data_IF_999152146053
#
_entry.id   IF_999152146053
#
_cell.length_a   1.000
_cell.length_b   1.000
_cell.length_c   1.000
_cell.angle_alpha   90.00
_cell.angle_beta   90.00
_cell.angle_gamma   90.00
#
_symmetry.space_group_name_H-M   'P 1'
#
loop_
_entity.id
_entity.type
_entity.pdbx_description
1 polymer ?
#
# COMPACT_ATOMS: atom_id res chain seq x y z
N UNK A 1 -3.98 27.68 -17.64
CA UNK A 1 -4.15 26.20 -18.74
C UNK A 1 -4.23 25.32 -17.96
N UNK A 2 -5.29 24.15 -17.96
CA UNK A 2 -5.91 23.62 -16.32
C UNK A 2 -5.67 22.18 -16.37
N UNK A 3 -3.77 22.16 -16.55
CA UNK A 3 -3.38 21.12 -16.64
C UNK A 3 -1.66 21.52 -16.50
N UNK A 4 -1.58 21.89 -15.86
CA UNK A 4 -0.31 22.16 -15.14
C UNK A 4 -0.17 21.19 -14.02
N UNK A 5 0.70 20.19 -14.93
CA UNK A 5 0.99 18.60 -14.59
C UNK A 5 2.06 18.46 -13.50
N UNK A 6 1.86 18.91 -11.91
CA UNK A 6 2.43 19.03 -11.20
C UNK A 6 2.66 17.54 -10.46
N UNK A 7 3.68 16.71 -10.41
CA UNK A 7 3.86 15.33 -10.15
C UNK A 7 3.92 15.19 -8.84
N UNK A 8 3.02 14.63 -8.23
CA UNK A 8 2.80 14.53 -6.84
C UNK A 8 3.02 13.37 -6.76
N UNK A 9 4.34 12.20 -7.52
CA UNK A 9 4.71 11.43 -6.69
C UNK A 9 6.02 11.07 -5.73
N UNK A 10 6.09 10.71 -5.12
CA UNK A 10 7.45 10.36 -3.91
C UNK A 10 8.31 10.43 -5.25
N UNK A 11 9.77 10.95 -5.10
CA UNK A 11 10.82 10.62 -5.91
C UNK A 11 11.82 9.70 -5.08
N UNK A 12 11.02 8.81 -5.39
CA UNK A 12 11.87 7.36 -4.84
C UNK A 12 13.06 7.61 -5.66
N UNK A 13 14.49 7.35 -5.02
CA UNK A 13 15.66 6.93 -5.74
C UNK A 13 15.82 5.76 -6.66
N UNK A 14 15.70 6.00 -8.29
CA UNK A 14 15.73 4.43 -8.82
C UNK A 14 16.96 3.69 -8.73
N UNK A 15 16.75 3.17 -7.29
CA UNK A 15 18.16 1.60 -7.44
C UNK A 15 17.85 0.65 -9.25
N UNK A 16 18.96 1.12 -9.60
CA UNK A 16 18.62 0.69 -10.94
C UNK A 16 19.67 -0.91 -10.68
N UNK A 17 18.80 -1.48 -10.54
CA UNK A 17 18.79 -3.14 -10.17
C UNK A 17 18.97 -3.55 -11.49
N UNK A 18 19.89 -3.22 -12.28
CA UNK A 18 20.57 -3.91 -13.40
C UNK A 18 21.73 -3.36 -13.57
N UNK A 19 23.04 -4.28 -14.33
CA UNK A 19 24.29 -4.17 -13.87
C UNK A 19 24.26 -3.20 -15.44
N UNK A 20 25.27 -2.18 -15.34
CA UNK A 20 25.71 -1.30 -16.65
C UNK A 20 26.02 -2.19 -17.71
N UNK A 21 25.38 -1.57 -18.53
CA UNK A 21 25.96 -2.30 -19.98
C UNK A 21 27.30 -2.32 -20.34
N UNK A 22 28.12 -3.87 -20.15
CA UNK A 22 29.15 -3.97 -20.78
C UNK A 22 29.43 -2.69 -21.80
N UNK A 23 30.81 -2.00 -22.21
CA UNK A 23 30.40 -0.79 -22.76
C UNK A 23 30.81 -1.39 -24.25
N UNK A 24 31.55 -2.74 -24.51
CA UNK A 24 30.81 -3.45 -25.88
C UNK A 24 29.83 -3.93 -25.92
N UNK A 25 28.94 -4.25 -25.23
CA UNK A 25 27.19 -3.95 -25.45
C UNK A 25 26.65 -3.09 -26.08
N UNK A 26 27.09 -1.83 -25.56
CA UNK A 26 25.74 -0.60 -25.89
C UNK A 26 26.82 -0.18 -27.62
N UNK A 27 28.17 -0.26 -27.98
CA UNK A 27 28.41 -0.35 -29.11
C UNK A 27 28.02 -0.66 -30.23
N UNK A 28 27.64 -2.39 -30.04
CA UNK A 28 26.86 -3.45 -30.85
C UNK A 28 25.74 -2.51 -31.18
N UNK A 29 24.89 -2.47 -30.11
CA UNK A 29 23.47 -2.32 -30.44
C UNK A 29 23.01 -0.88 -31.09
N UNK A 30 24.36 0.11 -30.75
CA UNK A 30 23.79 1.09 -31.86
C UNK A 30 24.40 1.50 -32.97
N UNK A 31 25.24 0.14 -33.26
CA UNK A 31 25.77 -0.02 -34.77
C UNK A 31 24.21 -0.98 -35.08
N UNK A 32 23.94 -1.74 -34.44
CA UNK A 32 22.57 -1.95 -35.04
C UNK A 32 21.37 -1.30 -35.29
N UNK A 33 21.42 -0.63 -34.39
CA UNK A 33 20.00 0.43 -34.67
C UNK A 33 20.60 1.40 -35.40
N UNK A 34 22.20 2.09 -35.90
CA UNK A 34 22.07 3.63 -36.71
C UNK A 34 22.19 2.34 -38.38
N UNK A 35 21.99 1.17 -38.31
CA UNK A 35 22.06 0.42 -39.65
C UNK A 35 23.78 0.80 -40.16
N UNK A 36 24.64 0.70 -39.35
CA UNK A 36 26.31 0.67 -39.86
C UNK A 36 26.88 -0.62 -40.03
N UNK A 37 26.62 -1.00 -40.97
CA UNK A 37 27.01 -2.04 -41.67
C UNK A 37 28.67 -2.48 -42.18
N UNK A 38 29.25 -1.37 -42.23
CA UNK A 38 30.84 -1.65 -41.78
C UNK A 38 31.14 -2.07 -40.43
N UNK A 39 30.64 -1.37 -39.77
CA UNK A 39 31.09 -1.46 -38.02
C UNK A 39 30.38 -2.68 -37.90
N UNK A 40 28.99 -3.11 -38.39
CA UNK A 40 28.72 -4.46 -37.65
C UNK A 40 29.56 -5.92 -38.90
N UNK A 41 29.97 -5.19 -39.80
CA UNK A 41 30.33 -6.53 -40.30
C UNK A 41 31.70 -7.00 -39.76
N UNK A 42 32.91 -5.65 -39.59
CA UNK A 42 34.24 -5.72 -38.68
C UNK A 42 33.91 -6.61 -37.65
N UNK A 43 32.53 -6.18 -36.54
CA UNK A 43 32.68 -6.98 -35.83
C UNK A 43 32.27 -8.46 -35.32
N UNK A 44 31.39 -8.70 -36.13
CA UNK A 44 30.49 -10.13 -36.60
C UNK A 44 31.20 -11.31 -37.91
N UNK A 45 32.30 -10.46 -38.13
CA UNK A 45 33.53 -11.32 -39.16
C UNK A 45 32.09 -11.32 -40.41
N UNK A 46 31.34 -10.87 -41.02
CA UNK A 46 30.10 -11.33 -41.46
C UNK A 46 30.39 -10.63 -43.12
N UNK A 47 29.63 -11.18 -43.98
CA UNK A 47 29.87 -10.29 -45.36
C UNK A 47 28.54 -9.07 -45.75
N UNK A 48 28.72 -8.44 -46.48
CA UNK A 48 27.70 -7.54 -47.05
C UNK A 48 26.69 -8.01 -47.06
N UNK A 49 26.35 -8.69 -47.85
CA UNK A 49 24.89 -9.69 -48.09
C UNK A 49 24.49 -10.60 -47.39
N UNK A 50 25.06 -10.81 -46.28
CA UNK A 50 24.73 -11.83 -44.81
C UNK A 50 23.80 -10.62 -43.86
N UNK A 51 24.74 -9.57 -44.31
CA UNK A 51 24.11 -8.16 -43.59
C UNK A 51 23.12 -7.47 -43.62
N UNK A 52 22.78 -7.68 -44.79
CA UNK A 52 21.36 -7.03 -45.57
C UNK A 52 20.31 -8.27 -45.09
N UNK A 53 20.62 -9.31 -44.84
CA UNK A 53 19.15 -9.65 -44.43
C UNK A 53 19.25 -10.17 -42.80
N UNK A 54 20.17 -9.66 -41.94
CA UNK A 54 20.62 -10.20 -40.52
C UNK A 54 20.06 -9.00 -40.01
N UNK A 55 20.49 -7.60 -40.43
CA UNK A 55 20.48 -6.17 -39.46
C UNK A 55 18.69 -5.98 -39.54
N UNK A 56 18.23 -5.89 -40.48
CA UNK A 56 16.88 -5.04 -40.53
C UNK A 56 15.93 -5.91 -39.46
N UNK A 57 16.33 -7.68 -39.07
CA UNK A 57 15.46 -8.47 -38.06
C UNK A 57 15.74 -8.23 -36.62
N UNK A 58 17.70 -7.58 -36.84
CA UNK A 58 17.91 -7.38 -35.67
C UNK A 58 17.34 -6.38 -35.42
N UNK A 59 17.87 -5.09 -35.69
CA UNK A 59 16.93 -3.77 -35.37
C UNK A 59 15.64 -3.97 -34.95
N UNK A 60 14.49 -4.73 -35.99
CA UNK A 60 13.56 -5.05 -35.31
C UNK A 60 13.11 -5.55 -33.83
N UNK A 61 13.84 -6.61 -33.88
CA UNK A 61 14.13 -7.54 -32.30
C UNK A 61 14.37 -6.69 -31.19
N UNK A 62 15.35 -5.62 -31.16
CA UNK A 62 15.73 -4.86 -30.26
C UNK A 62 14.96 -3.90 -29.79
N UNK A 63 14.00 -3.49 -31.08
CA UNK A 63 13.08 -2.21 -30.91
C UNK A 63 11.89 -2.84 -30.26
N UNK A 64 11.42 -4.48 -30.62
CA UNK A 64 10.74 -5.35 -29.89
C UNK A 64 10.78 -5.68 -28.43
N UNK A 65 12.69 -5.75 -28.25
CA UNK A 65 13.14 -5.81 -26.73
C UNK A 65 12.74 -4.72 -25.78
N UNK A 66 13.55 -3.52 -26.32
CA UNK A 66 12.95 -2.27 -25.49
C UNK A 66 11.52 -1.40 -25.39
N UNK A 67 10.83 -1.70 -26.36
CA UNK A 67 9.18 -1.58 -26.35
C UNK A 67 8.66 -2.66 -24.56
N UNK A 68 9.61 -3.76 -24.57
CA UNK A 68 8.66 -4.71 -23.88
C UNK A 68 9.42 -4.25 -22.54
N UNK A 69 10.67 -4.26 -22.85
CA UNK A 69 11.51 -3.89 -21.24
C UNK A 69 10.92 -2.32 -20.57
N UNK A 70 11.13 -1.28 -21.33
CA UNK A 70 10.01 -0.10 -21.28
C UNK A 70 9.00 -0.43 -19.96
N UNK A 71 8.12 -1.64 -20.92
CA UNK A 71 6.78 -1.70 -20.42
C UNK A 71 7.07 -2.38 -19.01
N UNK A 72 7.97 -3.35 -18.96
CA UNK A 72 8.29 -4.08 -17.64
C UNK A 72 9.11 -3.32 -16.91
N UNK A 73 9.12 -2.01 -16.70
CA UNK A 73 10.27 -1.02 -15.91
C UNK A 73 9.23 -0.36 -15.38
N UNK A 74 7.88 -0.27 -15.38
CA UNK A 74 6.77 0.23 -15.32
C UNK A 74 6.16 -0.47 -14.13
N UNK A 75 6.25 -1.63 -14.41
CA UNK A 75 5.22 -3.29 -13.47
C UNK A 75 5.95 -3.24 -11.99
N UNK A 76 4.85 -2.89 -10.96
CA UNK A 76 5.20 -3.10 -9.71
C UNK A 76 4.20 -4.29 -9.67
N UNK A 77 4.69 -4.50 -8.44
CA UNK A 77 3.65 -5.46 -7.09
C UNK A 77 3.98 -5.44 -6.02
N UNK A 78 2.84 -5.70 -5.15
CA UNK A 78 2.81 -5.18 -3.30
C UNK A 78 3.23 -7.33 -3.13
N UNK A 79 4.35 -6.85 -2.40
CA UNK A 79 4.41 -8.21 -1.85
C UNK A 79 4.75 -8.08 -0.31
N UNK A 80 4.30 -8.93 0.38
CA UNK A 80 4.56 -8.87 1.93
C UNK A 80 6.15 -9.96 2.21
N UNK A 81 6.92 -8.93 3.25
CA UNK A 81 8.20 -9.33 3.54
C UNK A 81 7.91 -9.84 5.05
N UNK A 82 8.22 -11.26 5.43
CA UNK A 82 8.37 -11.23 6.84
C UNK A 82 9.35 -10.49 7.87
N UNK A 83 8.83 -9.80 8.84
CA UNK A 83 9.76 -8.95 9.53
C UNK A 83 10.12 -10.07 10.75
N UNK A 84 11.09 -10.12 11.02
CA UNK A 84 12.07 -11.23 11.92
C UNK A 84 11.20 -10.84 13.42
N UNK A 85 11.05 -11.46 14.77
CA UNK A 85 10.69 -11.62 16.05
C UNK A 85 11.26 -9.88 16.51
N UNK A 86 10.18 -9.32 16.43
CA UNK A 86 10.24 -7.70 16.95
C UNK A 86 10.31 -8.14 18.91
N UNK A 87 11.53 -7.27 19.01
CA UNK A 87 11.64 -7.48 20.75
C UNK A 87 10.48 -6.53 21.10
N UNK A 88 9.64 -6.60 20.82
CA UNK A 88 8.53 -5.34 20.95
C UNK A 88 7.77 -5.69 22.61
N UNK A 89 8.11 -4.54 23.46
CA UNK A 89 7.59 -4.55 25.08
C UNK A 89 6.25 -5.02 24.56
N UNK A 90 5.58 -5.86 25.34
CA UNK A 90 3.94 -6.17 26.17
C UNK A 90 3.31 -4.46 25.80
N UNK A 91 2.00 -4.68 24.53
CA UNK A 91 1.70 -3.57 24.57
C UNK A 91 0.52 -2.76 25.99
N UNK A 92 1.19 -1.81 26.11
CA UNK A 92 0.77 -1.53 27.65
C UNK A 92 -0.10 -0.28 27.69
N UNK A 93 -0.84 0.37 28.65
CA UNK A 93 -1.69 1.31 28.89
C UNK A 93 -3.03 1.85 28.43
N UNK A 94 -3.71 2.83 28.10
CA UNK A 94 -5.12 3.13 28.13
C UNK A 94 -5.80 3.70 26.41
N UNK A 95 -6.27 2.51 26.16
CA UNK A 95 -6.28 2.41 24.75
C UNK A 95 -8.13 2.43 24.18
N UNK A 96 -8.52 3.91 23.40
CA UNK A 96 -9.99 4.00 23.16
C UNK A 96 -10.31 2.79 22.19
N UNK A 97 -11.31 2.30 22.15
CA UNK A 97 -12.04 0.88 21.59
C UNK A 97 -12.66 1.15 21.07
N UNK A 98 -12.47 1.01 19.74
CA UNK A 98 -14.35 1.41 18.94
C UNK A 98 -14.38 0.60 18.09
N UNK A 99 -15.54 0.16 18.33
CA UNK A 99 -16.73 -1.37 17.66
C UNK A 99 -17.57 -0.73 16.91
N UNK A 100 -17.58 -0.78 15.09
CA UNK A 100 -18.30 -0.93 14.65
C UNK A 100 -19.51 -1.37 15.05
N UNK A 101 -19.91 -3.10 15.33
CA UNK A 101 -20.00 -4.06 15.61
C UNK A 101 -19.58 -5.14 16.44
N UNK A 102 -20.42 -5.28 17.44
CA UNK A 102 -19.83 -6.26 18.78
C UNK A 102 -19.88 -7.82 17.96
N UNK A 103 -18.46 -8.74 17.75
CA UNK A 103 -19.04 -9.69 17.11
C UNK A 103 -18.10 -10.50 18.02
N UNK A 104 -17.74 -11.71 17.68
CA UNK A 104 -17.49 -13.10 18.26
C UNK A 104 -15.38 -12.90 18.48
N UNK A 105 -15.46 -12.14 17.44
CA UNK A 105 -14.06 -11.39 16.52
C UNK A 105 -13.52 -10.03 17.45
N UNK A 106 -14.27 -9.42 17.87
CA UNK A 106 -14.38 -7.52 18.80
C UNK A 106 -13.99 -8.44 19.89
N UNK A 107 -14.84 -9.45 20.34
CA UNK A 107 -14.65 -10.32 21.76
C UNK A 107 -13.40 -10.78 22.19
N UNK A 108 -13.02 -11.50 20.93
CA UNK A 108 -11.40 -12.52 21.17
C UNK A 108 -10.09 -11.08 21.12
N UNK A 109 -10.36 -10.06 20.05
CA UNK A 109 -9.25 -8.87 19.99
C UNK A 109 -9.46 -8.67 21.28
N UNK A 110 -10.74 -7.82 21.64
CA UNK A 110 -10.83 -7.34 24.02
C UNK A 110 -10.18 -8.31 24.41
N UNK A 111 -10.70 -9.81 24.44
CA UNK A 111 -10.02 -10.70 25.54
C UNK A 111 -8.21 -10.61 25.38
N UNK A 112 -8.05 -10.90 24.14
CA UNK A 112 -6.79 -10.97 24.07
C UNK A 112 -5.67 -9.65 24.61
N UNK A 113 -6.11 -8.74 24.44
CA UNK A 113 -5.62 -7.12 24.60
C UNK A 113 -5.27 -6.80 25.58
N UNK A 114 -6.49 -7.44 26.45
CA UNK A 114 -6.83 -7.22 27.99
C UNK A 114 -5.62 -8.04 28.58
N UNK A 115 -5.73 -9.62 28.08
CA UNK A 115 -4.75 -10.38 28.87
C UNK A 115 -3.30 -10.07 28.43
N UNK A 116 -2.90 -8.76 27.36
CA UNK A 116 -1.77 -8.75 27.31
C UNK A 116 -1.19 -7.30 28.40
N UNK A 117 -2.00 -6.65 29.13
CA UNK A 117 -2.31 -5.43 29.92
C UNK A 117 -3.05 -4.32 29.41
N UNK A 118 -3.67 -4.32 28.51
CA UNK A 118 -4.14 -2.87 27.60
C UNK A 118 -5.52 -2.82 28.40
N UNK A 119 -5.92 -1.93 29.07
CA UNK A 119 -7.02 -0.99 29.44
C UNK A 119 -7.88 -0.56 28.03
N UNK A 120 -8.85 -1.78 27.65
CA UNK A 120 -9.79 -0.76 26.75
C UNK A 120 -10.61 -0.17 27.51
N UNK A 121 -10.68 0.90 26.69
CA UNK A 121 -11.87 1.66 27.03
C UNK A 121 -13.33 1.68 25.91
N UNK A 122 -14.09 1.07 25.75
CA UNK A 122 -15.30 1.22 24.93
C UNK A 122 -15.67 2.60 24.42
N UNK A 123 -15.69 2.40 23.19
CA UNK A 123 -16.22 4.41 22.73
C UNK A 123 -17.21 4.15 21.27
N UNK A 124 -18.17 3.80 21.55
CA UNK A 124 -19.55 3.79 20.40
C UNK A 124 -19.61 5.26 19.98
N UNK A 125 -20.09 4.62 18.20
CA UNK A 125 -20.65 5.74 17.35
C UNK A 125 -21.70 5.38 16.66
N UNK A 126 -23.12 6.06 17.61
CA UNK A 126 -24.36 5.45 16.84
C UNK A 126 -24.43 6.68 15.81
N UNK A 127 -25.69 6.05 14.83
CA UNK A 127 -25.92 6.22 13.64
C UNK A 127 -25.85 7.73 13.11
N UNK A 128 -26.39 8.87 14.64
CA UNK A 128 -26.74 9.93 14.35
C UNK A 128 -26.19 10.65 14.64
N UNK A 129 -24.76 10.48 14.56
CA UNK A 129 -23.64 11.40 15.42
C UNK A 129 -23.12 11.61 14.36
N UNK A 130 -23.03 13.07 14.35
CA UNK A 130 -22.46 14.28 13.40
C UNK A 130 -20.54 14.52 13.82
N UNK A 131 -19.94 14.57 13.07
CA UNK A 131 -18.10 14.89 13.16
C UNK A 131 -17.93 16.14 14.31
N UNK A 132 -18.83 16.96 14.47
CA UNK A 132 -18.99 18.02 15.71
C UNK A 132 -19.58 17.33 16.87
N UNK A 133 -20.52 16.54 17.10
CA UNK A 133 -21.00 15.53 18.38
C UNK A 133 -19.86 14.37 18.06
N UNK A 134 -19.51 14.20 17.37
CA UNK A 134 -18.18 12.77 18.06
C UNK A 134 -17.02 13.96 18.74
N UNK A 135 -16.87 15.04 18.12
CA UNK A 135 -15.50 15.38 18.31
C UNK A 135 -15.66 16.04 19.39
N UNK A 136 -16.61 16.46 20.10
CA UNK A 136 -17.04 16.59 22.00
C UNK A 136 -16.83 15.48 22.61
N UNK A 137 -17.83 14.57 21.96
CA UNK A 137 -17.34 13.08 22.94
C UNK A 137 -15.84 13.13 23.29
N UNK A 138 -15.06 12.88 21.77
CA UNK A 138 -13.66 12.76 21.59
C UNK A 138 -13.38 13.07 22.83
N UNK A 139 -13.05 14.51 22.84
CA UNK A 139 -12.57 15.13 23.59
C UNK A 139 -12.88 15.22 25.20
N UNK A 140 -13.93 14.71 25.85
CA UNK A 140 -14.62 14.21 27.12
C UNK A 140 -13.83 13.00 27.57
N UNK A 141 -13.46 12.58 26.38
CA UNK A 141 -13.01 10.99 26.38
C UNK A 141 -11.68 11.55 26.66
N UNK A 142 -11.24 12.02 26.17
CA UNK A 142 -9.58 12.68 26.29
C UNK A 142 -9.39 13.26 27.49
N UNK A 143 -10.36 13.46 28.35
CA UNK A 143 -9.77 14.22 29.45
C UNK A 143 -10.18 13.74 30.58
N UNK A 144 -10.87 12.64 30.50
CA UNK A 144 -11.12 11.26 31.26
C UNK A 144 -10.47 10.76 31.74
N UNK A 145 -10.53 9.48 30.54
CA UNK A 145 -9.79 8.39 30.35
C UNK A 145 -8.06 8.73 29.95
N UNK A 146 -7.79 9.74 29.08
CA UNK A 146 -6.75 10.08 28.82
C UNK A 146 -5.94 8.82 28.02
N UNK A 147 -6.91 8.43 27.24
CA UNK A 147 -5.96 7.00 26.31
C UNK A 147 -4.93 7.64 25.71
N UNK A 148 -3.74 6.48 25.65
CA UNK A 148 -2.20 6.51 24.64
C UNK A 148 -2.55 6.19 23.18
N UNK A 149 -3.51 5.52 22.83
CA UNK A 149 -4.20 5.09 21.27
C UNK A 149 -5.43 5.07 21.24
N UNK A 150 -5.93 4.86 19.71
CA UNK A 150 -7.46 4.66 19.64
C UNK A 150 -7.12 3.26 18.82
N UNK A 151 -8.09 2.31 18.97
CA UNK A 151 -8.26 1.09 18.25
C UNK A 151 -9.53 1.17 17.35
N UNK A 152 -9.63 1.40 16.34
CA UNK A 152 -11.18 0.80 15.70
C UNK A 152 -10.75 -0.17 14.71
N UNK A 153 -11.88 -1.40 15.43
CA UNK A 153 -11.57 -2.64 15.17
C UNK A 153 -12.81 -3.14 14.03
N UNK A 154 -12.42 -3.20 12.70
CA UNK A 154 -13.43 -3.67 11.57
C UNK A 154 -13.47 -4.80 11.58
N UNK A 155 -14.45 -5.49 12.39
CA UNK A 155 -14.86 -7.09 12.04
C UNK A 155 -15.20 -7.50 10.40
N UNK A 156 -14.99 -8.85 10.32
CA UNK A 156 -15.26 -9.09 8.90
C UNK A 156 -16.61 -9.30 8.45
N UNK A 157 -16.78 -8.71 7.24
CA UNK A 157 -18.33 -9.10 7.78
C UNK A 157 -18.87 -10.30 6.56
N UNK A 158 -19.78 -11.34 7.41
CA UNK A 158 -20.79 -12.26 7.05
C UNK A 158 -20.74 -12.07 5.26
N UNK A 159 -21.41 -11.19 4.65
CA UNK A 159 -21.62 -10.93 3.59
C UNK A 159 -22.79 -10.02 2.82
N UNK A 160 -22.79 -9.16 3.58
CA UNK A 160 -23.90 -7.89 3.29
C UNK A 160 -23.77 -7.09 2.70
N UNK A 161 -22.44 -6.29 2.76
CA UNK A 161 -21.77 -5.57 1.76
C UNK A 161 -22.14 -3.86 2.26
N UNK A 162 -23.75 -3.80 2.88
CA UNK A 162 -24.10 -2.75 3.55
C UNK A 162 -23.39 -2.67 4.56
N UNK A 163 -22.53 -3.22 5.58
CA UNK A 163 -22.17 -2.90 6.60
C UNK A 163 -20.82 -1.88 6.57
N UNK A 164 -20.08 -2.86 5.36
CA UNK A 164 -18.44 -2.29 4.68
C UNK A 164 -18.90 -0.71 4.34
N UNK A 165 -19.95 -0.29 4.17
CA UNK A 165 -20.22 0.93 3.74
C UNK A 165 -20.16 2.06 4.90
N UNK A 166 -20.52 1.41 5.70
CA UNK A 166 -20.78 2.06 7.10
C UNK A 166 -19.74 2.16 8.12
N UNK A 167 -18.80 1.18 8.04
CA UNK A 167 -17.59 1.28 8.97
C UNK A 167 -16.80 2.06 8.13
N UNK A 168 -16.53 1.97 6.79
CA UNK A 168 -15.42 2.90 6.26
C UNK A 168 -16.09 4.30 6.25
N UNK A 169 -17.38 4.68 6.63
CA UNK A 169 -17.95 5.64 6.68
C UNK A 169 -18.13 6.36 8.29
N UNK A 170 -18.01 5.36 9.42
CA UNK A 170 -17.52 5.40 10.85
C UNK A 170 -16.00 5.63 10.83
N UNK A 171 -15.04 5.18 10.16
CA UNK A 171 -13.55 4.94 9.99
C UNK A 171 -13.61 6.68 9.55
N UNK A 172 -13.61 7.17 8.69
CA UNK A 172 -13.55 8.41 8.14
C UNK A 172 -14.06 9.34 9.24
N UNK A 173 -15.52 9.51 9.79
CA UNK A 173 -16.01 10.62 10.65
C UNK A 173 -14.82 10.34 12.36
N UNK A 174 -14.45 9.03 12.57
CA UNK A 174 -13.73 9.11 13.40
C UNK A 174 -12.57 9.79 13.59
N UNK A 175 -11.61 9.56 12.37
CA UNK A 175 -10.33 10.05 11.43
C UNK A 175 -10.82 11.94 11.67
N UNK A 176 -11.69 12.36 11.10
CA UNK A 176 -11.97 13.79 11.02
C UNK A 176 -12.36 14.34 12.44
N UNK A 177 -13.08 13.88 13.32
CA UNK A 177 -13.36 13.83 14.65
C UNK A 177 -12.30 14.11 15.41
N UNK A 178 -11.10 12.91 15.56
CA UNK A 178 -10.12 13.14 16.04
C UNK A 178 -8.87 14.20 15.62
N UNK A 179 -8.99 14.78 14.73
CA UNK A 179 -8.29 15.90 14.22
C UNK A 179 -9.25 17.16 14.69
N UNK A 180 -10.53 17.26 14.90
CA UNK A 180 -11.16 18.27 15.71
C UNK A 180 -10.96 18.25 16.72
N UNK A 181 -11.05 17.49 17.52
CA UNK A 181 -10.86 17.10 19.05
C UNK A 181 -9.34 17.33 19.23
N UNK A 182 -8.54 17.40 18.64
CA UNK A 182 -6.78 17.57 18.79
C UNK A 182 -5.91 16.40 19.11
N UNK A 183 -6.93 15.55 18.66
CA UNK A 183 -6.65 14.31 19.54
C UNK A 183 -5.08 13.43 18.87
N UNK A 184 -4.00 13.52 19.81
CA UNK A 184 -2.75 13.70 19.03
C UNK A 184 -1.81 12.04 19.13
N UNK A 185 -2.87 11.03 19.99
CA UNK A 185 -2.77 9.83 19.98
C UNK A 185 -2.71 8.96 18.33
N UNK A 186 -1.98 7.91 18.66
CA UNK A 186 -2.27 7.30 16.89
C UNK A 186 -3.37 6.69 16.78
N UNK A 187 -4.06 6.39 15.56
CA UNK A 187 -4.84 5.73 15.37
C UNK A 187 -4.97 4.38 14.57
N UNK A 188 -4.80 3.18 15.19
CA UNK A 188 -4.45 1.69 14.80
C UNK A 188 -6.37 1.46 14.25
N UNK A 189 -6.24 0.78 12.77
CA UNK A 189 -7.50 0.30 12.43
C UNK A 189 -6.80 -1.54 12.27
N UNK A 190 -7.72 -2.19 12.83
CA UNK A 190 -7.44 -3.59 12.89
C UNK A 190 -8.50 -3.87 11.36
N UNK A 191 -8.44 -4.69 10.38
CA UNK A 191 -8.84 -5.34 9.44
C UNK A 191 -8.35 -7.14 9.34
N UNK A 192 -9.61 -8.23 9.40
CA UNK A 192 -9.27 -9.75 8.94
C UNK A 192 -9.50 -9.66 7.48
N UNK A 193 -8.83 -10.73 7.04
CA UNK A 193 -9.17 -10.99 5.67
C UNK A 193 -8.99 -10.04 4.05
N UNK A 194 -8.56 -8.61 4.59
CA UNK A 194 -8.77 -7.41 3.70
C UNK A 194 -7.18 -7.48 2.97
N UNK A 195 -6.27 -8.21 2.79
CA UNK A 195 -5.01 -8.57 2.28
C UNK A 195 -4.89 -10.02 2.14
N UNK A 196 -4.14 -10.59 0.70
CA UNK A 196 -3.22 -11.63 1.30
C UNK A 196 -2.06 -11.69 1.14
N UNK A 197 -1.07 -11.95 2.24
CA UNK A 197 0.21 -11.98 1.91
C UNK A 197 1.03 -13.35 1.27
N UNK A 198 0.09 -14.10 0.86
CA UNK A 198 0.73 -15.15 -0.04
C UNK A 198 -0.17 -16.30 -0.60
N UNK A 199 -0.08 -17.28 -1.27
CA UNK A 199 -0.69 -18.00 -1.38
C UNK A 199 -1.42 -19.17 -0.41
N UNK A 200 -0.79 -18.78 1.10
CA UNK A 200 -1.44 -19.85 1.85
C UNK A 200 -2.58 -19.09 2.59
N UNK A 201 -2.86 -17.85 2.24
CA UNK A 201 -3.55 -16.66 2.98
C UNK A 201 -4.74 -15.92 1.94
N UNK A 202 -5.47 -16.63 1.68
CA UNK A 202 -6.47 -16.50 0.64
C UNK A 202 -7.62 -15.34 1.14
N UNK A 203 -7.75 -14.35 0.17
CA UNK A 203 -8.29 -12.94 0.78
C UNK A 203 -10.02 -13.03 0.74
N UNK A 204 -10.79 -13.33 2.41
CA UNK A 204 -11.94 -13.56 3.01
C UNK A 204 -12.89 -12.27 2.62
N UNK A 205 -11.89 -11.18 2.91
CA UNK A 205 -12.98 -10.42 2.75
C UNK A 205 -12.15 -8.96 2.34
N UNK A 206 -12.21 -8.75 0.72
CA UNK A 206 -11.82 -8.01 0.07
C UNK A 206 -12.38 -6.22 -0.09
N UNK A 207 -13.94 -6.41 0.87
CA UNK A 207 -14.21 -4.79 1.03
C UNK A 207 -13.43 -4.15 1.86
N UNK A 208 -13.26 -4.81 2.93
CA UNK A 208 -12.19 -4.42 3.93
C UNK A 208 -11.17 -3.38 3.65
N UNK A 209 -10.24 -4.00 2.51
CA UNK A 209 -9.40 -3.26 1.69
C UNK A 209 -9.48 -1.63 1.37
N UNK A 210 -10.86 -1.26 1.24
CA UNK A 210 -11.13 0.20 1.67
C UNK A 210 -10.52 0.81 2.75
N UNK A 211 -10.70 -0.17 3.52
CA UNK A 211 -10.01 0.69 5.03
C UNK A 211 -7.87 0.98 4.83
N UNK A 212 -7.92 0.23 3.92
CA UNK A 212 -6.29 0.48 3.67
C UNK A 212 -6.17 1.68 3.11
N UNK A 213 -6.93 1.69 1.70
CA UNK A 213 -7.06 3.00 0.80
C UNK A 213 -7.10 4.13 1.47
N UNK A 214 -8.07 4.33 2.37
CA UNK A 214 -8.16 5.26 3.25
C UNK A 214 -7.03 5.89 4.27
N UNK A 215 -6.08 4.69 5.05
CA UNK A 215 -5.22 4.84 6.10
C UNK A 215 -4.37 5.16 5.39
N UNK A 216 -3.65 4.63 4.30
CA UNK A 216 -2.89 5.25 3.17
C UNK A 216 -2.73 6.63 2.90
N UNK A 217 -3.99 7.27 2.66
CA UNK A 217 -4.20 8.61 2.09
C UNK A 217 -4.38 9.67 3.45
N UNK A 218 -5.20 8.97 4.71
CA UNK A 218 -4.44 9.76 5.61
C UNK A 218 -3.65 9.45 6.54
N UNK A 219 -2.47 8.91 6.35
CA UNK A 219 -1.03 8.66 7.05
C UNK A 219 0.10 9.43 5.77
N UNK A 220 -0.58 10.13 4.58
CA UNK A 220 0.59 10.82 3.50
C UNK A 220 0.45 12.28 4.15
#
# INVERSE_FOLDING_TARGET
YAFQRERYWLDVPRTVNGGAPESSDAEFWDSVESEDRASLGALLGLEPAELDVVAPKLSAWRRQRRERSVADGWRYRITWQPLGDPVAAAPSGTWLYVVPEETAWTEAIRAGLTELGVTLVPFAITEDTDRAALARSLAEAAHEQRPDRVLFAAAPDAGTGASHRLVLHRLLLLFQALGDAGFEAPLWCLTSGAVSTGPADPLTDPAAARLWGLGRVAAL
#
